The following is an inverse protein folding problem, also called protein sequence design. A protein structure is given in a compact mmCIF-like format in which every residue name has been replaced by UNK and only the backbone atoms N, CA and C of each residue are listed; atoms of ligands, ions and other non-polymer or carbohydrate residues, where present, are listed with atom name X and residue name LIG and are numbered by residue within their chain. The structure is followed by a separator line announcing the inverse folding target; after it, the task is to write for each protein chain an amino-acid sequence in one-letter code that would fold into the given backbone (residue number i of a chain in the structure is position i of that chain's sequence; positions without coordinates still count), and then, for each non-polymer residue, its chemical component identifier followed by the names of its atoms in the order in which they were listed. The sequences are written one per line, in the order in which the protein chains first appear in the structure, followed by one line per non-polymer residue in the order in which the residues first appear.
data_IF_732533839453
#
_entry.id   IF_732533839453
#
_cell.length_a   1.000
_cell.length_b   1.000
_cell.length_c   1.000
_cell.angle_alpha   90.00
_cell.angle_beta   90.00
_cell.angle_gamma   90.00
#
_symmetry.space_group_name_H-M   'P 1'
#
loop_
_entity.id
_entity.type
_entity.pdbx_description
1 polymer ?
#
# COMPACT_ATOMS: atom_id res chain seq x y z
N UNK A 1 -10.92 -20.56 -27.75
CA UNK A 1 -11.96 -19.64 -27.06
C UNK A 1 -10.81 -18.87 -26.55
N UNK A 2 -10.63 -17.70 -26.37
CA UNK A 2 -9.10 -17.00 -25.32
C UNK A 2 -10.53 -16.70 -24.82
N UNK A 3 -10.06 -17.34 -23.17
CA UNK A 3 -10.41 -16.66 -21.96
C UNK A 3 -10.36 -15.66 -21.88
N UNK A 4 -11.06 -14.46 -21.52
CA UNK A 4 -10.66 -13.11 -20.98
C UNK A 4 -9.87 -13.45 -20.23
N UNK A 5 -8.87 -12.91 -20.02
CA UNK A 5 -7.77 -12.54 -18.81
C UNK A 5 -8.34 -11.38 -17.88
N UNK A 6 -9.08 -12.26 -16.98
CA UNK A 6 -9.77 -11.92 -15.41
C UNK A 6 -8.15 -10.71 -14.95
N UNK A 7 -8.87 -9.52 -14.92
CA UNK A 7 -7.84 -8.53 -14.20
C UNK A 7 -7.64 -9.55 -12.84
N UNK A 8 -5.90 -9.13 -12.80
CA UNK A 8 -6.12 -9.84 -11.11
C UNK A 8 -6.68 -8.54 -10.25
N UNK A 9 -6.72 -9.55 -9.05
CA UNK A 9 -7.59 -8.72 -7.57
C UNK A 9 -5.91 -8.41 -6.84
N UNK A 10 -5.61 -7.20 -6.47
CA UNK A 10 -5.04 -7.32 -5.34
C UNK A 10 -5.58 -7.60 -4.19
N UNK A 11 -5.19 -8.41 -3.37
CA UNK A 11 -5.23 -9.09 -1.97
C UNK A 11 -4.42 -8.73 -0.23
N UNK A 12 -4.05 -7.56 -0.72
CA UNK A 12 -2.69 -6.98 0.44
C UNK A 12 -3.76 -6.51 1.83
N UNK A 13 -5.18 -6.77 2.05
CA UNK A 13 -5.95 -6.69 2.77
C UNK A 13 -7.02 -8.13 3.23
N UNK A 14 -6.32 -8.62 2.25
CA UNK A 14 -7.50 -9.95 2.40
C UNK A 14 -6.87 -11.22 3.23
N UNK A 15 -7.98 -11.66 4.32
CA UNK A 15 -8.28 -12.38 5.45
C UNK A 15 -8.43 -13.88 5.22
N UNK A 16 -8.48 -14.43 5.93
CA UNK A 16 -9.25 -16.07 5.98
C UNK A 16 -10.57 -15.78 6.69
N UNK A 17 -11.64 -16.45 5.70
CA UNK A 17 -13.01 -16.74 5.97
C UNK A 17 -13.46 -16.90 7.35
N UNK A 18 -11.93 -18.11 7.70
CA UNK A 18 -12.30 -19.05 8.89
C UNK A 18 -11.69 -18.52 9.95
N UNK A 19 -10.66 -17.90 10.21
CA UNK A 19 -9.50 -17.69 11.20
C UNK A 19 -9.61 -16.29 11.71
N UNK A 20 -10.77 -15.40 10.78
CA UNK A 20 -10.83 -13.88 11.31
C UNK A 20 -9.93 -13.20 10.42
N UNK A 21 -9.41 -12.41 11.61
CA UNK A 21 -8.19 -11.11 11.54
C UNK A 21 -6.90 -11.60 10.52
N UNK A 22 -6.76 -12.72 10.53
CA UNK A 22 -5.65 -13.37 9.85
C UNK A 22 -5.63 -13.46 8.31
N UNK A 23 -4.42 -12.69 7.92
CA UNK A 23 -3.83 -12.18 6.55
C UNK A 23 -3.50 -13.51 5.62
N UNK A 24 -4.21 -14.06 4.49
CA UNK A 24 -3.60 -14.61 3.20
C UNK A 24 -2.50 -14.60 3.55
N UNK A 25 -1.74 -16.08 3.02
CA UNK A 25 -0.29 -15.99 2.69
C UNK A 25 -0.49 -15.42 1.45
N UNK A 26 -1.04 -15.26 0.45
CA UNK A 26 -0.80 -14.16 -0.67
C UNK A 26 -0.66 -13.16 -0.52
N UNK A 27 -1.83 -12.37 0.77
CA UNK A 27 -1.32 -11.23 1.09
C UNK A 27 -0.35 -10.75 1.89
N UNK A 28 0.08 -11.57 2.80
CA UNK A 28 1.21 -11.37 3.50
C UNK A 28 2.28 -11.50 2.75
N UNK A 29 2.80 -11.93 1.72
CA UNK A 29 3.61 -11.80 0.44
C UNK A 29 3.53 -10.75 -0.27
N UNK A 30 2.30 -10.26 -1.10
CA UNK A 30 2.14 -8.79 -1.31
C UNK A 30 2.76 -7.74 -0.93
N UNK A 31 2.18 -7.82 0.90
CA UNK A 31 2.44 -6.71 1.65
C UNK A 31 4.07 -6.77 1.81
N UNK A 32 4.61 -8.17 1.95
CA UNK A 32 6.30 -7.94 2.24
C UNK A 32 6.86 -7.72 0.86
N UNK A 33 6.23 -7.74 0.03
CA UNK A 33 7.65 -7.27 -1.26
C UNK A 33 7.11 -6.14 -1.56
N UNK A 34 5.74 -5.08 -1.04
CA UNK A 34 5.53 -3.69 -1.47
C UNK A 34 6.40 -2.97 -0.32
N UNK A 35 6.37 -3.31 1.37
CA UNK A 35 6.70 -3.17 1.78
C UNK A 35 8.93 -2.94 1.75
N UNK A 36 9.04 -3.74 1.25
CA UNK A 36 10.34 -4.25 1.13
C UNK A 36 11.04 -3.03 0.06
N UNK A 37 10.30 -3.20 -1.08
CA UNK A 37 10.29 -2.01 -2.04
C UNK A 37 10.38 -0.53 -1.68
N UNK A 38 9.44 -0.22 -0.67
CA UNK A 38 9.27 0.61 -0.27
C UNK A 38 10.47 1.51 0.50
N UNK A 39 11.55 0.90 1.06
CA UNK A 39 12.32 0.75 2.15
C UNK A 39 13.87 0.71 1.63
N UNK A 40 13.81 -0.62 0.27
CA UNK A 40 15.05 -0.76 0.14
C UNK A 40 15.15 0.19 -1.01
N UNK A 41 16.80 0.67 -0.94
CA UNK A 41 17.24 1.52 -2.52
C UNK A 41 18.44 1.03 -3.12
N UNK A 42 18.87 -0.06 -2.60
CA UNK A 42 20.13 -0.92 -3.49
C UNK A 42 19.39 -1.96 -4.39
N UNK A 43 20.05 -1.90 -5.81
CA UNK A 43 19.20 -2.36 -6.87
C UNK A 43 19.66 -4.07 -6.92
N UNK A 44 20.82 -4.02 -6.26
CA UNK A 44 21.23 -5.84 -5.83
C UNK A 44 19.71 -5.98 -4.81
N UNK A 45 18.96 -5.47 -3.95
CA UNK A 45 18.40 -6.03 -3.01
C UNK A 45 17.03 -6.42 -3.31
N UNK A 46 16.77 -5.55 -4.83
CA UNK A 46 14.91 -5.21 -5.47
C UNK A 46 14.70 -6.34 -6.25
N UNK A 47 15.91 -7.75 -6.48
CA UNK A 47 15.46 -8.60 -7.58
C UNK A 47 14.82 -9.56 -6.95
N UNK A 48 13.88 -10.72 -7.77
CA UNK A 48 13.11 -11.50 -7.19
C UNK A 48 13.60 -12.25 -5.87
N UNK A 49 15.12 -13.05 -6.71
CA UNK A 49 15.22 -13.65 -5.37
C UNK A 49 15.90 -13.07 -4.17
N UNK A 50 16.21 -11.58 -4.21
CA UNK A 50 16.75 -10.82 -3.13
C UNK A 50 15.58 -10.57 -2.47
N UNK A 51 14.86 -10.29 -2.89
CA UNK A 51 12.98 -10.07 -2.35
C UNK A 51 12.71 -11.85 -1.54
N UNK A 52 12.68 -12.88 -2.02
CA UNK A 52 12.65 -14.10 -1.66
C UNK A 52 13.28 -14.54 -0.49
N UNK A 53 15.08 -14.09 -0.25
CA UNK A 53 15.64 -14.24 0.80
C UNK A 53 15.16 -13.74 1.85
N UNK A 54 14.83 -12.19 1.59
CA UNK A 54 14.52 -11.49 2.84
C UNK A 54 13.07 -11.60 3.49
N UNK A 55 11.91 -11.99 2.39
CA UNK A 55 10.99 -12.24 3.30
C UNK A 55 10.82 -13.53 3.78
N UNK A 56 11.72 -14.37 3.26
CA UNK A 56 12.01 -16.14 4.39
C UNK A 56 12.39 -15.94 5.64
N UNK A 57 13.61 -15.06 5.70
CA UNK A 57 14.13 -14.56 7.09
C UNK A 57 13.18 -13.68 7.71
N UNK A 58 12.41 -13.05 7.53
CA UNK A 58 11.29 -12.47 8.04
C UNK A 58 10.19 -13.45 8.69
N UNK A 59 9.88 -14.17 7.88
CA UNK A 59 8.97 -15.24 7.75
C UNK A 59 9.36 -16.32 8.93
N UNK A 60 10.50 -16.59 9.11
CA UNK A 60 11.26 -17.99 9.93
C UNK A 60 11.00 -19.22 8.94
N UNK A 61 11.37 -19.10 7.30
CA UNK A 61 11.14 -19.86 6.76
C UNK A 61 12.47 -20.08 5.61
N UNK A 62 12.39 -20.93 4.61
CA UNK A 62 13.76 -20.98 3.27
C UNK A 62 12.81 -20.29 1.92
N UNK A 63 13.53 -19.50 1.73
CA UNK A 63 13.37 -18.64 0.44
C UNK A 63 12.79 -19.89 -0.57
N UNK A 64 12.95 -20.98 -1.01
CA UNK A 64 12.85 -21.90 -1.80
C UNK A 64 11.07 -21.97 -1.71
N UNK A 65 10.60 -22.23 -0.10
CA UNK A 65 9.39 -22.27 0.33
C UNK A 65 8.07 -21.42 -0.47
N UNK A 66 8.90 -19.96 -0.73
CA UNK A 66 7.99 -18.95 -0.77
C UNK A 66 8.28 -18.32 -2.12
N UNK A 67 9.24 -18.74 -2.84
CA UNK A 67 10.28 -18.11 -4.13
C UNK A 67 8.89 -18.27 -5.48
N UNK A 68 8.54 -19.34 -5.38
CA UNK A 68 6.59 -19.84 -6.59
C UNK A 68 6.14 -18.52 -5.95
N UNK A 69 5.85 -18.18 -4.54
CA UNK A 69 4.79 -17.24 -4.54
C UNK A 69 5.07 -16.12 -5.07
N UNK A 70 6.30 -15.72 -4.36
CA UNK A 70 6.59 -14.54 -4.92
C UNK A 70 6.75 -14.07 -6.24
N UNK A 71 7.19 -15.31 -7.13
CA UNK A 71 7.54 -14.73 -8.74
C UNK A 71 6.03 -15.02 -9.36
N UNK A 72 5.38 -15.61 -8.56
CA UNK A 72 3.80 -15.46 -9.22
C UNK A 72 3.04 -13.96 -8.67
N UNK A 73 3.24 -13.96 -7.56
CA UNK A 73 2.28 -12.41 -6.94
C UNK A 73 3.14 -11.32 -8.00
N UNK A 74 4.59 -11.09 -8.06
CA UNK A 74 4.78 -10.69 -9.07
C UNK A 74 4.54 -9.97 -10.04
N UNK A 75 4.76 -11.35 -10.67
CA UNK A 75 4.75 -11.39 -12.37
C UNK A 75 3.04 -11.61 -12.66
N UNK A 76 2.43 -12.26 -12.17
CA UNK A 76 0.53 -12.31 -12.58
C UNK A 76 -0.24 -10.87 -12.12
N UNK A 77 0.43 -10.27 -10.66
CA UNK A 77 -0.68 -9.66 -10.28
C UNK A 77 0.17 -8.26 -9.89
N UNK A 78 1.06 -7.80 -9.35
CA UNK A 78 1.77 -6.60 -8.78
C UNK A 78 2.23 -5.65 -10.10
N UNK A 79 3.12 -6.38 -11.22
CA UNK A 79 3.37 -6.12 -12.34
C UNK A 79 2.47 -5.55 -13.24
N UNK A 80 1.12 -6.42 -13.62
CA UNK A 80 -0.45 -6.17 -14.56
C UNK A 80 -0.93 -4.94 -13.32
N UNK A 81 -0.92 -4.86 -12.40
CA UNK A 81 -1.82 -3.91 -11.49
C UNK A 81 -0.75 -2.31 -11.69
N UNK A 82 0.09 -2.75 -12.56
CA UNK A 82 1.17 -1.49 -12.16
C UNK A 82 1.41 -0.77 -10.49
N UNK A 83 1.86 -1.61 -9.88
CA UNK A 83 2.14 -1.71 -8.28
C UNK A 83 3.49 -1.32 -8.70
N UNK A 84 3.92 -2.50 -9.29
CA UNK A 84 5.67 -2.55 -9.39
C UNK A 84 5.74 -1.97 -10.78
N UNK A 85 7.41 -1.43 -11.38
CA UNK A 85 7.92 -1.63 -12.56
C UNK A 85 9.27 -2.26 -12.13
N UNK A 86 9.82 -3.08 -13.83
CA UNK A 86 10.81 -3.19 -14.10
C UNK A 86 11.82 -1.55 -13.96
N UNK A 87 12.92 -1.89 -13.02
CA UNK A 87 13.76 -0.96 -13.01
C UNK A 87 15.18 -0.54 -13.45
N UNK A 88 15.33 -1.60 -14.14
CA UNK A 88 16.62 -2.16 -14.59
C UNK A 88 17.01 -3.48 -14.80
N UNK A 89 18.25 -3.85 -15.10
CA UNK A 89 19.02 -5.24 -14.45
C UNK A 89 19.88 -5.03 -14.53
N UNK A 90 20.73 -5.70 -13.62
CA UNK A 90 21.96 -5.97 -12.57
C UNK A 90 22.80 -7.08 -13.95
N UNK A 91 23.67 -6.91 -14.65
CA UNK A 91 24.81 -7.75 -15.06
C UNK A 91 25.45 -8.70 -14.36
N UNK A 92 24.96 -9.77 -14.87
CA UNK A 92 26.41 -11.17 -13.95
C UNK A 92 27.08 -11.84 -14.99
N UNK A 93 27.75 -12.16 -14.49
CA UNK A 93 29.20 -13.11 -14.72
C UNK A 93 28.73 -14.68 -14.92
N UNK A 94 28.20 -15.20 -14.63
CA UNK A 94 28.07 -16.34 -13.95
C UNK A 94 26.47 -17.01 -13.76
N UNK A 95 26.02 -17.86 -14.51
CA UNK A 95 24.68 -18.66 -14.61
C UNK A 95 24.00 -19.00 -15.75
N UNK A 96 22.91 -18.47 -16.32
CA UNK A 96 22.36 -19.10 -17.50
C UNK A 96 22.74 -18.37 -18.19
N UNK A 97 23.06 -18.18 -19.98
CA UNK A 97 23.60 -17.61 -20.55
C UNK A 97 22.53 -16.60 -20.95
N UNK A 98 21.29 -16.60 -21.43
CA UNK A 98 19.97 -15.30 -21.30
C UNK A 98 20.39 -14.61 -20.06
N UNK A 99 20.50 -14.81 -18.94
CA UNK A 99 20.83 -13.40 -17.99
C UNK A 99 22.39 -13.20 -17.67
N UNK A 100 22.92 -13.52 -18.59
CA UNK A 100 24.30 -13.03 -18.46
C UNK A 100 24.38 -12.10 -19.87
N UNK A 101 23.05 -12.44 -21.04
CA UNK A 101 22.68 -11.28 -21.92
C UNK A 101 22.25 -10.27 -21.50
N UNK A 102 21.09 -10.40 -20.76
CA UNK A 102 19.82 -9.56 -20.47
C UNK A 102 19.95 -8.50 -18.99
N UNK A 103 20.67 -9.51 -18.22
CA UNK A 103 20.80 -9.19 -17.06
C UNK A 103 19.66 -9.75 -16.16
N UNK A 104 20.01 -9.50 -14.56
CA UNK A 104 18.85 -10.24 -13.61
C UNK A 104 17.72 -8.82 -13.33
N UNK A 105 16.13 -8.29 -13.42
CA UNK A 105 15.86 -7.61 -13.31
C UNK A 105 15.67 -6.78 -11.81
N UNK A 106 15.39 -6.05 -12.04
CA UNK A 106 15.58 -5.04 -10.21
C UNK A 106 13.72 -4.69 -10.36
N UNK A 107 13.36 -4.53 -9.35
CA UNK A 107 12.29 -3.32 -8.85
C UNK A 107 11.56 -2.52 -8.57
N UNK A 108 10.97 -1.57 -8.69
CA UNK A 108 10.80 -0.41 -7.74
C UNK A 108 9.45 -0.38 -7.35
N UNK A 109 8.69 0.68 -6.54
CA UNK A 109 7.48 0.70 -6.93
C UNK A 109 6.84 1.77 -7.80
N UNK A 110 5.57 1.70 -8.19
CA UNK A 110 5.14 3.06 -8.67
C UNK A 110 4.46 3.79 -7.99
N UNK A 111 3.81 4.86 -8.34
CA UNK A 111 2.97 6.07 -7.87
C UNK A 111 2.18 5.18 -6.78
N UNK A 112 1.25 4.07 -7.63
CA UNK A 112 0.18 3.24 -7.60
C UNK A 112 0.81 2.38 -5.84
N UNK A 113 1.97 1.77 -6.20
CA UNK A 113 2.34 1.22 -5.61
C UNK A 113 2.79 1.66 -3.78
N UNK A 114 3.16 2.75 -4.28
CA UNK A 114 3.72 3.42 -3.11
C UNK A 114 2.21 4.18 -2.12
N UNK A 115 1.15 4.37 -2.69
CA UNK A 115 -0.30 4.21 -2.06
C UNK A 115 -0.48 3.38 -1.31
N UNK A 116 -0.03 1.95 -1.67
CA UNK A 116 -0.44 0.55 -0.88
C UNK A 116 0.45 0.29 -0.19
N UNK A 117 1.74 0.66 -0.35
CA UNK A 117 2.65 0.69 0.84
C UNK A 117 2.62 1.79 1.97
N UNK A 118 1.80 3.01 1.82
CA UNK A 118 1.28 3.88 2.90
C UNK A 118 0.08 3.39 3.75
N UNK A 119 -0.62 2.56 3.07
CA UNK A 119 -1.81 2.24 3.91
C UNK A 119 -1.95 0.89 4.65
N UNK A 120 -0.60 -0.20 4.92
CA UNK A 120 -0.36 -0.81 5.20
C UNK A 120 -0.25 -0.16 7.07
N UNK A 121 0.50 -1.11 7.76
CA UNK A 121 0.19 -1.43 9.05
C UNK A 121 2.14 -1.15 9.40
N UNK A 122 2.73 -2.01 8.93
CA UNK A 122 3.84 -2.43 8.96
C UNK A 122 4.90 -1.16 8.28
N UNK A 123 4.03 -0.18 7.94
CA UNK A 123 5.13 0.83 7.28
C UNK A 123 4.86 2.05 8.17
N UNK A 124 4.28 1.88 8.95
CA UNK A 124 3.48 3.09 10.13
C UNK A 124 4.92 4.21 10.27
N UNK A 125 6.00 3.99 10.58
CA UNK A 125 7.25 4.60 11.03
C UNK A 125 7.56 5.53 9.31
N UNK A 126 7.48 4.78 8.64
CA UNK A 126 7.74 5.01 7.20
C UNK A 126 7.00 5.61 6.40
N UNK A 127 5.70 5.75 6.86
CA UNK A 127 4.16 6.09 6.14
C UNK A 127 4.57 7.45 5.63
N UNK A 128 5.32 8.86 6.29
CA UNK A 128 5.38 10.06 6.30
C UNK A 128 5.95 10.45 4.88
N UNK A 129 7.11 9.44 5.13
CA UNK A 129 8.19 9.71 4.25
C UNK A 129 7.93 8.70 2.57
N UNK A 130 6.76 7.91 2.57
CA UNK A 130 6.61 7.56 1.81
C UNK A 130 4.98 7.88 0.61
N UNK A 131 4.57 9.06 1.78
CA UNK A 131 3.41 10.38 0.80
C UNK A 131 4.03 11.08 0.84
N UNK A 132 5.09 11.82 1.24
CA UNK A 132 5.73 12.89 0.82
C UNK A 132 6.19 12.24 -0.73
N UNK A 133 7.27 11.19 -0.95
CA UNK A 133 7.68 10.77 -1.96
C UNK A 133 6.41 10.33 -3.27
N UNK A 134 5.04 9.79 -2.94
CA UNK A 134 4.02 10.02 -3.59
C UNK A 134 3.86 11.39 -4.15
N UNK A 135 3.47 12.40 -2.94
CA UNK A 135 3.48 13.72 -3.47
C UNK A 135 4.49 14.82 -4.01
N UNK A 136 5.69 13.98 -4.08
CA UNK A 136 6.67 15.06 -4.63
C UNK A 136 6.69 14.72 -6.27
N UNK A 137 6.30 13.98 -6.95
CA UNK A 137 6.13 13.90 -8.28
C UNK A 137 4.59 13.90 -8.70
N UNK A 138 3.54 14.23 -7.74
CA UNK A 138 2.34 14.81 -7.59
C UNK A 138 1.88 15.83 -8.24
N UNK A 139 1.83 16.31 -9.60
CA UNK A 139 2.09 17.63 -10.46
C UNK A 139 0.75 18.09 -10.35
N UNK A 140 -0.37 17.64 -10.37
CA UNK A 140 -1.68 17.75 -10.69
C UNK A 140 -2.00 19.44 -9.34
N UNK A 141 -2.37 20.34 -9.55
CA UNK A 141 -2.02 21.48 -9.17
C UNK A 141 -4.15 21.64 -8.13
N UNK A 142 -4.64 20.82 -9.19
CA UNK A 142 -6.01 20.60 -8.48
C UNK A 142 -6.07 20.07 -6.99
N UNK A 143 -5.22 19.45 -6.76
CA UNK A 143 -5.09 18.41 -5.83
C UNK A 143 -4.35 18.96 -4.45
N UNK A 144 -4.10 20.20 -4.58
CA UNK A 144 -2.86 20.36 -3.81
C UNK A 144 -3.63 20.87 -2.56
N UNK A 145 -4.95 21.22 -2.14
CA UNK A 145 -5.43 21.08 -1.02
C UNK A 145 -5.62 19.64 -0.55
N UNK A 146 -5.68 19.20 -0.93
CA UNK A 146 -6.21 17.34 -0.48
C UNK A 146 -4.77 17.22 -0.25
N UNK A 147 -3.76 17.22 -1.20
CA UNK A 147 -2.33 16.80 -0.54
C UNK A 147 -1.83 17.44 0.73
N UNK A 148 -2.41 18.55 0.81
CA UNK A 148 -1.87 19.72 2.38
C UNK A 148 -2.76 18.85 3.28
N UNK A 149 -3.43 18.80 3.19
CA UNK A 149 -4.90 18.34 4.08
C UNK A 149 -4.20 16.91 4.63
N UNK A 150 -4.49 16.24 3.67
CA UNK A 150 -3.99 14.87 4.06
C UNK A 150 -2.21 14.81 5.19
N UNK A 151 -1.29 15.45 4.09
CA UNK A 151 0.28 15.65 5.14
C UNK A 151 0.18 16.60 6.61
N UNK A 152 -1.28 17.10 6.88
CA UNK A 152 -1.25 17.88 7.72
C UNK A 152 -2.07 16.28 9.09
N UNK A 153 -2.57 15.74 8.39
CA UNK A 153 -3.66 15.08 8.87
C UNK A 153 -2.74 13.37 9.47
N UNK A 154 -1.48 12.96 8.31
CA UNK A 154 -0.21 12.96 8.75
C UNK A 154 0.46 12.75 10.37
N UNK A 155 0.70 14.07 10.86
CA UNK A 155 1.08 14.57 11.67
C UNK A 155 0.04 14.56 13.26
N UNK A 156 -0.80 14.96 12.72
CA UNK A 156 -1.81 15.02 13.82
C UNK A 156 -2.67 13.44 14.31
N UNK A 157 -3.36 12.98 12.90
CA UNK A 157 -3.98 11.99 13.32
C UNK A 157 -3.95 10.82 12.17
N UNK A 158 -2.34 10.03 12.40
CA UNK A 158 -1.79 8.96 11.53
C UNK A 158 -2.58 8.29 11.28
N UNK A 159 -3.11 7.51 12.63
CA UNK A 159 -4.18 6.60 12.49
C UNK A 159 -5.68 6.33 11.36
N UNK A 160 -6.15 7.58 11.43
CA UNK A 160 -6.93 8.36 10.52
C UNK A 160 -6.34 7.98 8.94
N UNK A 161 -5.23 8.44 8.66
CA UNK A 161 -4.75 8.60 7.19
C UNK A 161 -4.54 7.18 7.28
N UNK A 162 -4.20 6.56 7.82
CA UNK A 162 -4.00 5.00 7.69
C UNK A 162 -5.20 4.11 6.95
N UNK A 163 -6.32 4.56 8.01
CA UNK A 163 -7.58 3.86 7.81
C UNK A 163 -8.34 4.49 6.29
N UNK A 164 -7.92 5.90 6.15
CA UNK A 164 -8.66 6.37 4.72
C UNK A 164 -7.77 5.28 3.52
N UNK A 165 -6.55 5.92 3.44
CA UNK A 165 -5.65 4.77 2.58
C UNK A 165 -5.92 2.98 2.23
N UNK A 166 -6.41 2.54 3.52
CA UNK A 166 -6.38 1.23 3.90
C UNK A 166 -7.76 0.84 3.21
N UNK A 167 -9.15 1.86 3.21
CA UNK A 167 -10.74 1.62 2.55
C UNK A 167 -10.52 2.20 1.25
N UNK A 168 -9.50 2.64 0.95
CA UNK A 168 -9.33 3.42 -0.66
C UNK A 168 -8.63 2.40 -1.48
N UNK A 169 -7.50 1.71 -0.46
CA UNK A 169 -7.24 0.18 -1.36
C UNK A 169 -8.06 -0.77 -1.20
N UNK A 170 -8.69 -0.95 -0.64
CA UNK A 170 -9.90 -1.99 -0.10
C UNK A 170 -10.87 -1.69 -1.39
N UNK A 171 -11.37 -0.70 -1.40
CA UNK A 171 -12.05 -0.15 -2.67
C UNK A 171 -12.01 -0.29 -3.90
N UNK A 172 -10.26 -0.08 -4.28
CA UNK A 172 -9.84 -0.60 -5.07
C UNK A 172 -9.88 -2.25 -5.71
N UNK A 173 -9.46 -2.59 -4.45
CA UNK A 173 -9.23 -4.42 -4.89
C UNK A 173 -10.54 -5.13 -5.08
N UNK A 174 -11.57 -4.69 -4.64
CA UNK A 174 -13.06 -5.22 -4.82
C UNK A 174 -14.09 -4.37 -6.05
N UNK A 175 -13.24 -3.53 -7.16
CA UNK A 175 -13.78 -2.95 -8.09
C UNK A 175 -14.43 -1.57 -8.19
N UNK A 176 -14.39 -0.96 -6.41
CA UNK A 176 -15.51 0.26 -6.61
C UNK A 176 -14.73 1.44 -7.37
N UNK A 177 -13.33 1.46 -7.34
CA UNK A 177 -12.81 2.15 -7.67
C UNK A 177 -11.71 1.42 -9.11
N UNK A 178 -11.39 1.76 -9.84
CA UNK A 178 -11.02 1.40 -11.69
C UNK A 178 -9.27 2.28 -11.31
N UNK A 179 -8.56 2.80 -10.69
CA UNK A 179 -7.73 3.17 -10.82
C UNK A 179 -6.84 4.03 -9.09
N UNK A 180 -5.73 3.67 -8.91
CA UNK A 180 -5.55 4.51 -7.70
C UNK A 180 -4.84 5.67 -7.83
N UNK A 181 -4.39 5.95 -8.68
CA UNK A 181 -3.27 6.37 -9.04
C UNK A 181 -4.60 7.66 -9.99
N UNK A 182 -5.21 9.40 -10.56
CA UNK A 182 -4.71 10.38 -9.31
C UNK A 182 -5.19 10.41 -7.71
N UNK A 183 -4.56 10.02 -7.15
CA UNK A 183 -5.53 10.00 -5.82
C UNK A 183 -6.20 11.47 -5.32
N UNK A 184 -7.55 11.35 -6.03
CA UNK A 184 -8.68 12.40 -5.73
C UNK A 184 -9.52 12.88 -4.83
N UNK A 185 -10.24 13.74 -4.54
CA UNK A 185 -11.25 13.71 -4.00
C UNK A 185 -12.11 13.16 -4.23
N UNK A 186 -12.89 12.83 -5.28
CA UNK A 186 -13.89 11.75 -5.84
C UNK A 186 -13.47 10.38 -5.81
N UNK A 187 -12.34 9.35 -5.84
CA UNK A 187 -12.37 8.47 -6.07
C UNK A 187 -12.06 8.61 -4.26
N UNK A 188 -11.75 9.72 -3.52
CA UNK A 188 -11.67 9.29 -1.84
C UNK A 188 -13.17 9.46 -1.70
N UNK A 189 -14.03 9.90 -2.21
CA UNK A 189 -15.48 9.80 -2.10
C UNK A 189 -15.91 8.57 -1.95
N UNK A 190 -15.66 8.05 -3.29
CA UNK A 190 -16.60 6.79 -3.69
C UNK A 190 -15.88 5.63 -2.58
N UNK A 191 -15.02 5.45 -2.15
CA UNK A 191 -14.10 5.01 -1.04
C UNK A 191 -14.67 5.15 0.91
N UNK A 192 -15.41 5.86 0.53
CA UNK A 192 -16.16 6.55 1.77
C UNK A 192 -17.17 5.66 2.42
N UNK A 193 -16.64 4.50 3.52
CA UNK A 193 -17.48 3.58 3.99
C UNK A 193 -18.07 3.95 5.21
N UNK A 194 -19.75 3.34 5.79
CA UNK A 194 -19.46 3.90 7.07
C UNK A 194 -18.78 4.07 8.18
N UNK A 195 -17.79 3.39 8.14
CA UNK A 195 -16.66 3.57 8.99
C UNK A 195 -16.00 5.55 9.08
N UNK A 196 -15.58 5.86 7.95
CA UNK A 196 -15.68 6.80 7.30
C UNK A 196 -16.16 8.03 7.46
N UNK A 197 -18.02 7.96 6.85
CA UNK A 197 -18.70 8.47 7.08
C UNK A 197 -19.08 8.92 9.12
N UNK A 198 -18.99 8.06 10.04
CA UNK A 198 -19.17 8.44 11.54
C UNK A 198 -18.22 8.94 11.95
N UNK A 199 -17.07 9.32 11.28
CA UNK A 199 -15.41 9.70 11.51
C UNK A 199 -15.29 11.21 11.23
N UNK A 200 -16.30 11.39 9.75
CA UNK A 200 -16.88 12.64 8.79
C UNK A 200 -17.43 13.27 10.20
N UNK A 201 -18.37 12.59 9.78
CA UNK A 201 -20.07 13.02 11.11
C UNK A 201 -19.00 13.73 12.65
N UNK A 202 -18.62 12.55 13.68
CA UNK A 202 -17.66 13.41 14.75
C UNK A 202 -16.61 14.60 14.11
N UNK A 203 -15.80 14.74 13.41
CA UNK A 203 -14.86 15.83 12.91
C UNK A 203 -15.92 17.18 12.61
N UNK A 204 -17.30 17.12 11.57
CA UNK A 204 -17.96 18.04 11.40
C UNK A 204 -18.52 18.37 13.43
N UNK A 205 -19.24 17.85 13.10
CA UNK A 205 -20.05 18.16 14.70
C UNK A 205 -19.45 18.59 15.65
N UNK A 206 -17.92 17.35 16.07
CA UNK A 206 -17.04 18.86 17.14
C UNK A 206 -16.81 19.82 16.93
N UNK A 207 -16.40 19.83 15.59
CA UNK A 207 -15.99 21.89 15.24
C UNK A 207 -16.79 22.82 15.39
N UNK A 208 -17.83 22.00 15.39
CA UNK A 208 -19.31 23.09 15.35
C UNK A 208 -19.67 23.31 16.86
N UNK A 209 -18.99 22.88 17.88
CA UNK A 209 -18.59 22.79 18.97
C UNK A 209 -18.06 24.27 19.61
N UNK A 210 -18.80 24.87 20.68
CA UNK A 210 -18.15 25.85 21.90
C UNK A 210 -17.02 25.52 22.20
N UNK A 211 -15.91 26.40 22.66
CA UNK A 211 -14.99 25.99 23.44
C UNK A 211 -15.64 25.35 24.84
N UNK A 212 -16.52 25.97 25.52
CA UNK A 212 -16.75 25.25 26.89
C UNK A 212 -17.24 23.56 26.45
N UNK A 213 -18.17 23.33 25.26
CA UNK A 213 -18.93 22.34 24.96
C UNK A 213 -17.74 21.27 24.44
N UNK A 214 -17.11 21.62 24.03
CA UNK A 214 -15.45 20.63 23.34
C UNK A 214 -14.88 20.08 24.63
N UNK A 215 -14.55 20.70 25.91
CA UNK A 215 -14.16 20.32 26.79
C UNK A 215 -14.57 18.34 27.35
N UNK A 216 -16.37 18.54 27.70
CA UNK A 216 -17.23 17.23 27.94
C UNK A 216 -16.50 16.31 27.04
N UNK A 217 -16.45 16.58 25.98
CA UNK A 217 -16.67 15.14 24.89
C UNK A 217 -15.09 14.62 24.58
N UNK A 218 -13.52 16.16 24.51
CA UNK A 218 -12.73 16.03 24.96
C UNK A 218 -12.60 14.59 26.62
N UNK A 219 -13.00 15.07 27.31
CA UNK A 219 -12.90 14.45 28.33
C UNK A 219 -13.87 12.71 28.60
N UNK A 220 -14.44 12.70 27.60
CA UNK A 220 -15.15 11.43 27.43
C UNK A 220 -14.02 10.61 26.68
N UNK A 221 -13.44 11.12 25.89
CA UNK A 221 -12.37 9.97 24.85
C UNK A 221 -11.30 9.80 25.37
N UNK A 222 -10.88 10.95 26.49
CA UNK A 222 -9.59 10.83 27.45
C UNK A 222 -10.39 10.25 28.92
N UNK A 223 -11.63 9.40 28.96
CA UNK A 223 -11.53 8.23 29.91
C UNK A 223 -11.67 6.91 29.31
N UNK A 224 -11.82 6.89 27.99
CA UNK A 224 -12.60 5.34 27.26
C UNK A 224 -10.99 4.76 26.74
N UNK A 225 -10.37 5.68 26.05
CA UNK A 225 -9.34 5.77 25.53
C UNK A 225 -7.77 5.32 26.55
#
# INVERSE_FOLDING_TARGET
MKSKKQTPKLSVFQTFKTKGKEFTGEAMRQRGIIIHLSTETLPTRKTRTAIAHKLAEQNGTTWQNIYSGIFRDLDEILLPLELVKEAGRLPIKRGPKALQEQGVPYYNLTDSGLLVAASVLDTQKDRTRIMNAFFEKETNVKEKDLKRAIILLLDVAPNFVMLLLRRYIESYSNGIIDKLVPLNSEYIRKALDDTLHVQRELLEGFSSLSNSDKEPVINLFKKIG
#
